data_IF_302242324138
#
_entry.id   IF_302242324138
#
_cell.length_a   1.000
_cell.length_b   1.000
_cell.length_c   1.000
_cell.angle_alpha   90.00
_cell.angle_beta   90.00
_cell.angle_gamma   90.00
#
_symmetry.space_group_name_H-M   'P 1'
#
loop_
_entity.id
_entity.type
_entity.pdbx_description
1 polymer ?
#
# COMPACT_ATOMS: atom_id res chain seq x y z
N UNK A 1 23.80 -12.58 1.13
CA UNK A 1 22.28 -11.65 1.37
C UNK A 1 21.24 -12.64 1.79
N UNK A 2 20.85 -12.22 3.21
CA UNK A 2 19.60 -12.86 3.41
C UNK A 2 18.43 -12.47 2.83
N UNK A 3 18.09 -13.16 1.50
CA UNK A 3 17.35 -12.39 0.75
C UNK A 3 15.74 -12.05 1.88
N UNK A 4 15.27 -10.76 1.54
CA UNK A 4 14.23 -10.11 2.31
C UNK A 4 13.05 -10.54 1.42
N UNK A 5 11.98 -11.56 2.08
CA UNK A 5 10.95 -12.12 1.88
C UNK A 5 9.98 -12.65 3.10
N UNK A 6 8.98 -12.44 2.89
CA UNK A 6 7.89 -13.12 3.87
C UNK A 6 6.55 -12.65 3.09
N UNK A 7 6.28 -14.00 3.03
CA UNK A 7 4.84 -14.05 2.66
C UNK A 7 3.62 -13.31 3.33
N UNK A 8 2.65 -12.93 2.54
CA UNK A 8 1.47 -12.45 3.41
C UNK A 8 0.35 -13.60 3.77
N UNK A 9 -0.02 -13.29 4.95
CA UNK A 9 -1.01 -14.54 5.08
C UNK A 9 -2.06 -13.69 5.15
N UNK A 10 -3.95 -14.08 4.88
CA UNK A 10 -5.17 -13.45 5.17
C UNK A 10 -5.86 -14.79 5.74
N UNK A 11 -7.09 -13.67 5.86
CA UNK A 11 -8.07 -14.28 6.37
C UNK A 11 -9.06 -15.23 5.35
N UNK A 12 -9.78 -16.32 5.45
CA UNK A 12 -10.49 -17.33 4.40
C UNK A 12 -10.88 -16.59 2.96
N UNK A 13 -11.82 -15.64 3.44
CA UNK A 13 -12.26 -15.21 2.10
C UNK A 13 -11.22 -13.24 1.83
N UNK A 14 -10.22 -13.96 2.05
CA UNK A 14 -8.93 -12.46 1.46
C UNK A 14 -9.89 -11.18 1.56
N UNK A 15 -10.13 -10.87 2.65
CA UNK A 15 -10.39 -9.68 3.12
C UNK A 15 -9.83 -9.09 3.94
N UNK A 16 -9.47 -9.84 4.89
CA UNK A 16 -8.25 -9.30 6.05
C UNK A 16 -6.78 -9.61 5.61
N UNK A 17 -5.61 -8.72 5.69
CA UNK A 17 -4.34 -9.38 5.72
C UNK A 17 -3.84 -9.48 7.38
N UNK A 18 -3.74 -10.09 7.55
CA UNK A 18 -3.53 -10.80 8.85
C UNK A 18 -1.78 -10.86 9.29
N UNK A 19 -1.20 -10.65 8.12
CA UNK A 19 0.48 -10.25 8.10
C UNK A 19 0.83 -9.90 7.09
N UNK A 20 1.32 -8.73 6.66
CA UNK A 20 2.17 -8.28 5.47
C UNK A 20 2.90 -8.73 5.22
N UNK A 21 2.62 -9.30 3.64
CA UNK A 21 4.05 -9.91 2.93
C UNK A 21 4.95 -8.83 1.98
N UNK A 22 5.53 -9.15 1.65
CA UNK A 22 7.01 -8.41 0.70
C UNK A 22 8.09 -9.06 0.51
N UNK A 23 8.75 -8.42 -0.34
CA UNK A 23 10.22 -9.24 -1.07
C UNK A 23 11.00 -8.05 -1.42
N UNK A 24 12.04 -8.34 -1.90
CA UNK A 24 13.54 -7.83 -2.44
C UNK A 24 13.57 -7.92 -3.96
N UNK A 25 13.21 -6.91 -4.68
CA UNK A 25 13.16 -6.77 -6.08
C UNK A 25 14.54 -6.78 -6.47
N UNK A 26 14.63 -7.31 -8.17
CA UNK A 26 16.49 -7.27 -8.79
C UNK A 26 16.81 -5.70 -8.74
N UNK A 27 16.81 -4.78 -7.78
CA UNK A 27 17.23 -3.53 -7.77
C UNK A 27 17.31 -3.36 -6.20
N UNK A 28 17.16 -4.31 -4.91
CA UNK A 28 17.59 -4.62 -4.15
C UNK A 28 16.08 -3.63 -2.93
N UNK A 29 15.27 -3.33 -3.70
CA UNK A 29 14.05 -2.17 -3.23
C UNK A 29 12.98 -3.84 -2.55
N UNK A 30 12.70 -3.37 -1.56
CA UNK A 30 11.99 -4.03 -0.44
C UNK A 30 10.51 -3.45 -0.74
N UNK A 31 10.01 -4.20 -1.66
CA UNK A 31 8.36 -4.18 -1.95
C UNK A 31 7.19 -4.68 -1.38
N UNK A 32 5.98 -4.16 -0.78
CA UNK A 32 5.16 -5.10 -0.61
C UNK A 32 4.74 -5.74 -1.56
N UNK A 33 4.00 -6.88 -0.99
CA UNK A 33 2.93 -7.87 -2.23
C UNK A 33 1.46 -6.96 -2.14
N UNK A 34 1.39 -7.15 -3.49
CA UNK A 34 -0.24 -6.75 -3.44
C UNK A 34 -0.81 -7.08 -3.28
N UNK A 35 -1.88 -6.73 -2.55
CA UNK A 35 -3.19 -6.74 -2.06
C UNK A 35 -4.17 -7.49 -2.21
N UNK A 36 -4.37 -8.64 -2.60
CA UNK A 36 -6.05 -8.59 -3.07
C UNK A 36 -6.98 -7.36 -3.12
N UNK A 37 -8.01 -7.35 -4.50
CA UNK A 37 -9.05 -6.43 -4.40
C UNK A 37 -10.05 -6.23 -3.59
N UNK A 38 -10.33 -7.15 -2.69
CA UNK A 38 -11.07 -7.35 -2.07
C UNK A 38 -10.63 -7.24 -0.81
N UNK A 39 -9.15 -6.71 -0.30
CA UNK A 39 -8.97 -6.22 0.74
C UNK A 39 -9.61 -5.21 1.78
N UNK A 40 -10.01 -5.42 3.19
CA UNK A 40 -10.11 -4.11 3.14
C UNK A 40 -9.50 -3.25 5.08
N UNK A 41 -9.19 -4.28 5.28
CA UNK A 41 -8.14 -4.42 6.48
C UNK A 41 -7.08 -5.02 6.74
N UNK A 42 -6.13 -4.43 7.22
CA UNK A 42 -4.18 -4.45 6.97
C UNK A 42 -3.86 -4.25 8.48
N UNK A 43 -2.80 -4.96 8.68
CA UNK A 43 -2.25 -4.21 10.34
C UNK A 43 -1.59 -3.19 10.54
N UNK A 44 -2.03 -2.69 11.27
CA UNK A 44 -1.94 -1.04 11.45
C UNK A 44 -0.79 -0.68 11.60
N UNK A 45 0.75 -1.81 11.57
CA UNK A 45 1.93 -1.58 11.74
C UNK A 45 2.43 -2.17 10.16
N UNK A 46 3.06 -0.88 9.21
CA UNK A 46 3.68 -1.39 8.27
C UNK A 46 5.24 -1.70 8.76
N UNK A 47 5.63 -2.46 8.33
CA UNK A 47 7.10 -3.04 8.12
C UNK A 47 8.56 -2.24 7.71
N UNK A 48 8.95 -1.76 8.66
CA UNK A 48 9.74 -0.71 8.56
C UNK A 48 10.75 -0.81 7.15
N UNK A 49 11.35 -2.20 7.08
CA UNK A 49 12.07 -2.65 6.18
C UNK A 49 11.02 -2.29 4.20
N UNK A 50 9.91 -2.13 4.26
CA UNK A 50 9.40 -1.30 3.11
C UNK A 50 9.49 -0.24 2.84
N UNK A 51 10.15 0.30 1.52
CA UNK A 51 10.45 0.89 1.33
C UNK A 51 9.44 1.33 -0.13
N UNK A 52 8.96 0.26 -0.48
CA UNK A 52 7.80 0.72 -2.14
C UNK A 52 6.57 0.18 -1.29
N UNK A 53 5.76 0.75 -2.13
CA UNK A 53 4.43 0.53 -1.84
C UNK A 53 3.76 0.39 -3.11
N UNK A 54 4.39 0.42 -4.53
CA UNK A 54 3.86 0.17 -5.89
C UNK A 54 2.95 -1.07 -6.00
N UNK A 55 1.83 -0.37 -6.44
CA UNK A 55 0.98 -1.20 -6.88
C UNK A 55 0.07 -1.91 -5.57
N UNK A 56 -0.02 -1.46 -4.26
CA UNK A 56 -0.30 -2.18 -2.91
C UNK A 56 -1.56 -2.92 -3.21
N UNK A 57 -2.43 -1.62 -3.12
CA UNK A 57 -3.80 -1.37 -3.64
C UNK A 57 -4.57 -1.83 -4.82
N UNK A 58 -3.76 -1.46 -5.59
CA UNK A 58 -4.31 -1.39 -7.42
C UNK A 58 -5.64 -2.34 -7.79
N UNK A 59 -6.08 -1.86 -8.34
CA UNK A 59 -7.76 -2.35 -8.40
C UNK A 59 -8.62 -2.81 -7.07
N UNK A 60 -7.97 -1.92 -6.08
CA UNK A 60 -8.93 -2.14 -4.89
C UNK A 60 -9.93 -1.87 -4.81
N UNK A 61 -11.53 -2.62 -4.60
CA UNK A 61 -13.06 -2.30 -4.60
C UNK A 61 -13.66 -2.10 -3.48
N UNK A 62 -12.67 -1.31 -2.18
CA UNK A 62 -13.60 -0.38 -1.13
C UNK A 62 -12.99 0.76 -1.15
N UNK A 63 -14.18 1.19 -0.89
CA UNK A 63 -14.07 2.96 -0.23
C UNK A 63 -13.38 3.26 0.79
N UNK A 64 -12.83 2.34 1.88
CA UNK A 64 -12.09 2.30 3.15
C UNK A 64 -11.23 0.66 3.55
N UNK A 65 -10.10 1.12 3.71
CA UNK A 65 -9.27 0.04 4.22
C UNK A 65 -8.70 0.37 5.53
N UNK A 66 -9.15 -0.25 6.34
CA UNK A 66 -8.71 -0.19 7.78
C UNK A 66 -7.42 -0.99 8.02
N UNK A 67 -6.34 0.01 8.74
CA UNK A 67 -4.92 -0.07 9.31
C UNK A 67 -4.06 1.21 8.57
N UNK A 68 -4.15 0.99 7.12
CA UNK A 68 -3.66 1.74 6.30
C UNK A 68 -3.50 3.53 6.94
N UNK A 69 -3.84 4.15 7.49
CA UNK A 69 -4.20 5.16 8.31
C UNK A 69 -3.05 5.43 9.41
N UNK A 70 -2.62 3.95 9.70
CA UNK A 70 -1.89 3.90 10.97
C UNK A 70 -0.12 3.85 10.40
N UNK A 71 -0.14 3.63 9.24
CA UNK A 71 1.29 3.37 8.11
C UNK A 71 2.05 4.66 8.43
N UNK A 72 3.31 4.26 9.50
CA UNK A 72 4.40 5.44 9.08
C UNK A 72 5.08 5.07 7.69
N UNK A 73 4.88 5.92 6.60
CA UNK A 73 5.45 6.03 5.34
C UNK A 73 6.69 6.67 5.34
N UNK A 74 7.08 7.35 6.71
CA UNK A 74 8.63 8.21 6.42
C UNK A 74 9.99 7.68 5.78
N UNK A 75 9.61 6.31 5.84
CA UNK A 75 10.93 5.24 4.57
C UNK A 75 10.38 5.57 2.95
N UNK A 76 9.54 5.40 2.74
CA UNK A 76 8.79 5.21 1.77
C UNK A 76 9.60 6.02 0.53
N UNK A 77 9.98 5.40 -0.32
CA UNK A 77 10.25 5.96 -1.78
C UNK A 77 9.04 6.13 -2.73
N UNK A 78 8.72 4.62 -2.98
CA UNK A 78 7.77 4.74 -3.83
C UNK A 78 6.87 4.54 -4.10
N UNK A 79 5.90 5.48 -4.25
CA UNK A 79 4.18 4.89 -4.36
C UNK A 79 3.48 5.16 -5.76
N UNK A 80 4.26 4.09 -6.77
CA UNK A 80 3.96 4.23 -8.20
C UNK A 80 2.31 3.53 -7.96
N UNK A 81 1.51 3.37 -8.17
CA UNK A 81 0.25 2.73 -9.00
C UNK A 81 -0.48 2.07 -7.68
N UNK A 82 -0.08 2.76 -6.52
CA UNK A 82 -0.55 2.46 -5.06
C UNK A 82 -1.96 2.24 -4.68
N UNK A 83 -2.93 3.28 -5.67
CA UNK A 83 -4.13 3.19 -6.01
C UNK A 83 -5.04 2.66 -7.61
N UNK A 84 -4.09 2.47 -7.98
CA UNK A 84 -4.34 2.26 -9.65
C UNK A 84 -5.73 1.19 -9.77
N UNK A 85 -7.12 1.90 -10.10
CA UNK A 85 -7.96 1.58 -11.12
C UNK A 85 -8.61 1.07 -9.00
N UNK A 86 -8.41 1.56 -8.33
CA UNK A 86 -9.05 1.51 -6.99
C UNK A 86 -10.43 2.42 -7.39
N UNK A 87 -11.33 2.39 -8.11
CA UNK A 87 -12.19 3.54 -8.57
C UNK A 87 -12.97 3.97 -7.21
N UNK A 88 -13.54 3.16 -6.12
CA UNK A 88 -14.22 3.28 -4.95
C UNK A 88 -13.28 4.26 -4.05
N UNK A 89 -12.17 4.12 -3.92
CA UNK A 89 -11.18 4.36 -2.58
C UNK A 89 -11.52 5.66 -2.59
N UNK A 90 -11.65 6.14 -1.49
CA UNK A 90 -11.87 7.88 -0.73
C UNK A 90 -11.17 8.17 0.88
N UNK A 91 -10.64 7.16 1.16
CA UNK A 91 -10.30 7.54 2.55
C UNK A 91 -9.29 8.51 2.91
N UNK A 92 -9.27 9.25 4.00
CA UNK A 92 -8.45 10.23 4.27
C UNK A 92 -6.85 9.46 4.70
N UNK A 93 -6.17 10.08 3.76
CA UNK A 93 -4.92 9.42 4.06
C UNK A 93 -4.04 10.84 3.99
N UNK A 94 -4.17 12.01 4.56
CA UNK A 94 -3.61 12.89 5.21
C UNK A 94 -2.35 12.81 6.20
N UNK A 95 -3.22 11.53 6.70
CA UNK A 95 -1.40 11.33 7.94
C UNK A 95 -0.16 11.20 7.26
N UNK A 96 -0.16 10.73 6.09
CA UNK A 96 1.58 9.81 5.45
C UNK A 96 2.24 10.72 5.21
N UNK A 97 3.11 10.41 5.87
CA UNK A 97 4.55 11.01 5.45
C UNK A 97 4.90 10.53 3.56
N UNK A 98 5.08 11.89 2.68
CA UNK A 98 5.31 11.84 1.43
C UNK A 98 6.95 12.58 1.32
N UNK A 99 7.61 12.89 2.30
CA UNK A 99 8.27 13.83 2.21
C UNK A 99 9.83 13.42 1.43
N UNK A 100 9.70 11.32 1.45
CA UNK A 100 11.28 11.00 0.80
C UNK A 100 10.33 10.03 -0.33
N UNK A 101 9.42 10.49 -0.40
CA UNK A 101 8.57 9.53 -1.84
C UNK A 101 9.88 10.16 -3.02
N UNK A 102 9.78 9.29 -4.30
CA UNK A 102 10.21 9.80 -5.10
C UNK A 102 9.17 9.93 -6.27
N UNK A 103 8.93 8.47 -6.49
CA UNK A 103 8.10 7.90 -7.61
C UNK A 103 6.37 8.00 -7.15
N UNK A 104 5.51 9.20 -7.68
CA UNK A 104 3.79 8.47 -7.75
C UNK A 104 3.18 8.34 -8.77
N UNK A 105 4.02 7.91 -10.17
CA UNK A 105 3.56 8.17 -11.07
C UNK A 105 2.12 7.33 -11.07
N UNK A 106 0.70 7.70 -11.69
CA UNK A 106 -0.02 7.15 -11.70
C UNK A 106 -0.40 6.64 -10.51
N UNK A 107 -0.26 7.02 -9.37
CA UNK A 107 -0.77 6.89 -7.98
C UNK A 107 -2.29 6.61 -7.91
N UNK A 108 -3.33 7.32 -8.13
CA UNK A 108 -4.44 7.66 -8.10
C UNK A 108 -5.00 7.35 -10.00
N UNK A 109 -4.38 6.60 -10.81
CA UNK A 109 -4.79 6.72 -12.11
C UNK A 109 -6.15 5.66 -12.03
N UNK A 110 -7.02 6.31 -13.19
CA UNK A 110 -8.67 5.77 -12.63
C UNK A 110 -9.00 5.30 -11.23
N UNK A 111 -8.21 5.89 -10.19
CA UNK A 111 -9.16 5.99 -9.18
C UNK A 111 -10.39 7.30 -8.92
N UNK A 112 -11.34 6.72 -9.70
CA UNK A 112 -12.41 8.18 -10.05
C UNK A 112 -13.15 8.44 -8.51
N UNK A 113 -12.77 8.14 -7.71
CA UNK A 113 -14.22 8.70 -6.44
C UNK A 113 -13.21 9.44 -5.19
N UNK A 114 -11.74 9.39 -5.70
CA UNK A 114 -10.77 9.91 -4.53
C UNK A 114 -10.18 11.12 -4.49
N UNK A 115 -10.87 11.74 -3.96
CA UNK A 115 -11.12 13.30 -3.71
C UNK A 115 -10.40 14.21 -1.78
N UNK A 116 -9.40 13.23 -1.51
CA UNK A 116 -8.83 13.54 0.05
C UNK A 116 -7.42 14.54 -0.38
N UNK A 117 -6.82 15.13 0.74
CA UNK A 117 -5.58 15.66 0.87
C UNK A 117 -4.29 14.53 0.68
N UNK A 118 -3.46 14.76 -0.19
CA UNK A 118 -1.95 14.04 -0.19
C UNK A 118 -1.40 14.72 0.52
N UNK A 119 -0.48 13.69 1.55
CA UNK A 119 0.47 14.14 2.62
C UNK A 119 0.25 15.15 3.48
N UNK A 120 0.96 15.47 4.58
CA UNK A 120 1.11 16.78 5.30
C UNK A 120 1.65 17.68 5.12
#
# INVERSE_FOLDING_TARGET
>A
MKDKFKQAIYNADKTECLEIGYFENWKGVVEIEKFPETVKKVPNVLPKEITSLESAFSCNQNTYIDGIQCWDTSNVTDMNYMFCWAENFNQDISSWNTSNVIDMSSMFCFAESFNQPIGN
#
